data_IF_221442962195
#
_entry.id   IF_221442962195
#
_cell.length_a   1.000
_cell.length_b   1.000
_cell.length_c   1.000
_cell.angle_alpha   90.00
_cell.angle_beta   90.00
_cell.angle_gamma   90.00
#
_symmetry.space_group_name_H-M   'P 1'
#
loop_
_entity.id
_entity.type
_entity.pdbx_description
1 polymer ?
#
# COMPACT_ATOMS: atom_id res chain seq x y z
N UNK A 1 -16.70 54.17 14.44
CA UNK A 1 -16.83 54.98 12.62
C UNK A 1 -14.82 54.07 12.35
N UNK A 2 -15.35 53.16 11.26
CA UNK A 2 -14.09 52.93 10.25
C UNK A 2 -12.72 52.94 10.80
N UNK A 3 -11.15 52.26 10.50
CA UNK A 3 -11.59 50.81 9.32
C UNK A 3 -10.31 50.20 9.85
N UNK A 4 -10.35 48.74 9.17
CA UNK A 4 -9.89 47.38 9.01
C UNK A 4 -8.13 48.18 8.35
N UNK A 5 -7.22 47.46 8.99
CA UNK A 5 -5.75 46.90 8.12
C UNK A 5 -5.04 46.54 8.71
N UNK A 6 -4.50 45.51 7.92
CA UNK A 6 -3.32 44.56 8.22
C UNK A 6 -3.26 43.82 9.60
N UNK A 7 -3.34 42.52 9.42
CA UNK A 7 -2.35 41.51 8.61
C UNK A 7 -1.04 41.65 9.04
N UNK A 8 -0.58 40.48 9.39
CA UNK A 8 1.00 39.35 9.50
C UNK A 8 1.70 39.74 10.39
N UNK A 9 1.76 39.05 11.36
CA UNK A 9 3.08 38.31 12.06
C UNK A 9 3.06 36.87 12.24
N UNK A 10 3.29 36.06 11.13
CA UNK A 10 4.21 35.10 10.98
C UNK A 10 4.11 34.17 12.08
N UNK A 11 3.21 32.90 12.29
CA UNK A 11 3.61 31.74 12.77
C UNK A 11 4.29 31.49 12.42
N UNK A 12 5.63 31.22 13.33
CA UNK A 12 6.35 30.13 13.46
C UNK A 12 6.46 29.58 14.96
N UNK A 13 6.75 28.78 14.92
CA UNK A 13 6.84 27.60 15.75
C UNK A 13 5.42 26.15 15.56
N UNK A 14 5.44 25.80 14.45
CA UNK A 14 5.11 24.13 14.64
C UNK A 14 6.21 23.10 14.00
N UNK A 15 6.57 21.85 14.81
CA UNK A 15 7.70 21.33 14.46
C UNK A 15 8.22 20.98 13.45
N UNK A 16 9.80 20.43 13.76
CA UNK A 16 10.14 19.43 12.66
C UNK A 16 9.65 18.02 12.30
N UNK A 17 8.53 17.70 11.96
CA UNK A 17 7.92 16.70 11.15
C UNK A 17 7.70 16.74 10.04
N UNK A 18 8.28 16.37 9.28
CA UNK A 18 8.20 16.35 7.59
C UNK A 18 6.73 15.82 7.17
N UNK A 19 6.29 16.96 6.45
CA UNK A 19 5.38 17.44 5.71
C UNK A 19 5.03 16.40 4.86
N UNK A 20 5.17 15.11 5.12
CA UNK A 20 4.67 14.19 4.34
C UNK A 20 3.44 14.65 3.19
N UNK A 21 3.89 15.80 1.91
CA UNK A 21 2.81 16.08 1.20
C UNK A 21 1.80 14.81 1.47
N UNK A 22 0.19 15.09 1.50
CA UNK A 22 -0.66 14.40 0.91
C UNK A 22 -1.22 14.00 0.20
N UNK A 23 -0.50 13.21 -0.73
CA UNK A 23 -0.56 12.40 -1.95
C UNK A 23 -1.54 11.62 -2.04
N UNK A 24 -2.32 11.56 -2.13
CA UNK A 24 -3.80 9.80 -2.15
C UNK A 24 -2.66 8.65 -2.76
N UNK A 25 -2.38 8.09 -1.85
CA UNK A 25 -1.52 6.78 -2.30
C UNK A 25 -2.29 5.92 -3.33
N UNK A 26 -1.64 5.41 -4.55
CA UNK A 26 -2.33 4.69 -5.80
C UNK A 26 -2.05 3.33 -4.88
N UNK A 27 -2.30 2.61 -4.75
CA UNK A 27 -2.04 0.96 -4.49
C UNK A 27 -2.81 0.37 -5.40
N UNK A 28 -1.81 -0.15 -6.93
CA UNK A 28 -2.26 -1.28 -7.74
C UNK A 28 -2.71 -2.64 -7.16
N UNK A 29 -3.40 -3.40 -7.15
CA UNK A 29 -3.71 -4.75 -6.83
C UNK A 29 -3.77 -5.29 -8.21
N UNK A 30 -2.84 -6.53 -8.53
CA UNK A 30 -2.80 -7.68 -9.74
C UNK A 30 -2.80 -9.07 -9.21
N UNK A 31 -3.77 -9.79 -9.99
CA UNK A 31 -3.50 -11.52 -10.37
C UNK A 31 -3.54 -11.63 -11.54
N UNK A 32 -2.92 -12.86 -12.04
CA UNK A 32 -3.31 -13.61 -13.15
C UNK A 32 -4.56 -14.01 -13.34
N UNK A 33 -5.22 -13.60 -14.70
CA UNK A 33 -6.60 -13.85 -15.14
C UNK A 33 -7.59 -12.72 -13.91
N UNK A 34 -7.26 -12.10 -13.28
CA UNK A 34 -8.09 -10.69 -12.81
C UNK A 34 -9.42 -10.68 -11.99
N UNK A 35 -9.70 -12.05 -11.65
CA UNK A 35 -11.16 -12.43 -10.95
C UNK A 35 -10.92 -11.63 -9.59
N UNK A 36 -9.78 -12.16 -8.91
CA UNK A 36 -9.70 -11.85 -7.62
C UNK A 36 -9.12 -10.52 -6.89
N UNK A 37 -8.74 -10.20 -8.31
CA UNK A 37 -8.01 -8.34 -7.85
C UNK A 37 -9.01 -7.76 -7.95
N UNK A 38 -9.98 -7.96 -9.12
CA UNK A 38 -11.22 -7.09 -9.31
C UNK A 38 -11.91 -6.83 -8.31
N UNK A 39 -12.22 -7.82 -7.53
CA UNK A 39 -13.15 -8.00 -6.44
C UNK A 39 -12.76 -7.61 -5.60
N UNK A 40 -11.61 -7.59 -5.21
CA UNK A 40 -10.70 -6.96 -3.88
C UNK A 40 -10.86 -5.73 -4.27
N UNK A 41 -9.86 -5.00 -5.17
CA UNK A 41 -9.96 -3.70 -5.58
C UNK A 41 -11.40 -2.64 -5.37
N UNK A 42 -12.13 -3.59 -6.13
CA UNK A 42 -13.89 -2.60 -5.48
C UNK A 42 -14.37 -2.65 -4.44
N UNK A 43 -13.90 -4.10 -3.34
CA UNK A 43 -14.25 -3.86 -2.00
C UNK A 43 -13.91 -2.86 -1.43
N UNK A 44 -12.26 -2.78 -1.19
CA UNK A 44 -11.74 -1.78 -1.17
C UNK A 44 -11.85 -0.21 -1.24
N UNK A 45 -12.33 0.09 -2.34
CA UNK A 45 -12.71 1.02 -3.14
C UNK A 45 -14.00 2.02 -1.94
N UNK A 46 -14.98 0.53 -1.97
CA UNK A 46 -16.01 1.44 -1.45
C UNK A 46 -15.90 1.09 -0.21
N UNK A 47 -14.98 0.58 1.05
CA UNK A 47 -14.59 0.40 2.24
C UNK A 47 -13.77 2.33 2.61
N UNK A 48 -13.19 2.29 1.80
CA UNK A 48 -12.23 3.74 1.60
C UNK A 48 -13.20 5.12 1.23
N UNK A 49 -14.76 4.78 0.34
CA UNK A 49 -15.74 5.74 0.54
C UNK A 49 -16.31 5.25 1.98
N UNK A 50 -16.86 4.37 2.38
CA UNK A 50 -17.34 4.41 3.24
C UNK A 50 -16.75 4.84 5.16
N UNK A 51 -15.37 4.82 5.04
CA UNK A 51 -14.82 5.42 5.97
C UNK A 51 -14.15 6.90 5.95
N UNK A 52 -14.38 7.47 4.59
CA UNK A 52 -13.89 8.94 4.07
C UNK A 52 -12.11 8.79 4.17
N UNK A 53 -11.73 7.63 3.70
CA UNK A 53 -10.35 7.63 3.25
C UNK A 53 -9.78 8.07 1.82
N UNK A 54 -10.63 8.22 0.99
CA UNK A 54 -10.38 8.91 -0.30
C UNK A 54 -8.91 9.94 -0.54
N UNK A 55 -8.66 10.72 0.42
CA UNK A 55 -7.46 11.74 0.91
C UNK A 55 -6.40 10.97 1.01
N UNK A 56 -6.40 9.90 1.60
CA UNK A 56 -5.62 8.90 1.82
C UNK A 56 -4.68 7.74 0.89
N UNK A 57 -6.01 7.05 0.26
CA UNK A 57 -5.48 6.04 -0.94
C UNK A 57 -6.41 5.84 -1.73
N UNK A 58 -6.31 4.88 -3.13
CA UNK A 58 -7.28 4.77 -3.87
C UNK A 58 -6.38 3.33 -4.20
N UNK A 59 -7.49 2.58 -4.86
CA UNK A 59 -7.23 1.07 -5.19
C UNK A 59 -7.61 0.86 -6.55
N UNK A 60 -6.61 0.63 -7.45
CA UNK A 60 -6.06 0.47 -9.27
C UNK A 60 -6.10 -1.47 -8.87
N UNK A 61 -6.97 -1.73 -10.41
CA UNK A 61 -7.12 -2.77 -10.59
C UNK A 61 -6.31 -3.12 -11.89
N UNK A 62 -5.10 -3.60 -11.96
CA UNK A 62 -5.13 -4.12 -13.36
C UNK A 62 -4.63 -5.86 -13.85
N UNK A 63 -5.29 -6.36 -14.53
CA UNK A 63 -5.18 -7.93 -14.69
C UNK A 63 -3.51 -7.79 -15.04
N UNK A 64 -2.86 -9.31 -14.76
CA UNK A 64 -1.52 -9.23 -15.50
C UNK A 64 -0.95 -9.60 -16.70
N UNK A 65 -1.53 -10.25 -17.29
CA UNK A 65 -2.14 -10.63 -18.79
C UNK A 65 -2.48 -9.34 -19.55
N UNK A 66 -2.49 -8.75 -19.20
CA UNK A 66 -2.70 -7.19 -20.06
C UNK A 66 -1.48 -6.03 -19.57
N UNK A 67 -0.35 -6.81 -19.07
CA UNK A 67 1.27 -6.10 -18.84
C UNK A 67 2.01 -5.59 -20.36
N UNK A 68 1.09 -5.79 -20.99
CA UNK A 68 2.26 -5.52 -22.59
C UNK A 68 2.99 -4.31 -22.36
N UNK A 69 2.72 -3.38 -22.10
CA UNK A 69 3.21 -1.83 -22.40
C UNK A 69 3.74 -0.78 -21.47
N UNK A 70 4.06 -1.70 -20.46
CA UNK A 70 5.47 -0.67 -19.37
C UNK A 70 4.58 0.37 -18.23
N UNK A 71 3.63 1.20 -19.41
CA UNK A 71 3.30 2.27 -18.83
C UNK A 71 2.23 2.56 -17.52
N UNK A 72 1.25 1.13 -17.74
CA UNK A 72 0.09 1.22 -16.59
C UNK A 72 0.69 1.35 -15.27
N UNK A 73 1.89 0.67 -14.76
CA UNK A 73 2.89 0.73 -13.56
C UNK A 73 3.15 2.21 -13.12
N UNK A 74 3.32 2.53 -13.93
CA UNK A 74 3.73 3.96 -13.53
C UNK A 74 2.61 5.29 -12.41
N UNK A 75 1.31 4.72 -13.28
CA UNK A 75 0.28 5.35 -12.28
C UNK A 75 0.20 5.28 -10.58
N UNK A 76 0.93 4.18 -9.98
CA UNK A 76 1.20 3.35 -9.15
C UNK A 76 2.30 3.60 -8.23
N UNK A 77 1.58 4.04 -6.94
CA UNK A 77 2.84 4.17 -5.94
C UNK A 77 3.26 3.03 -5.61
N UNK A 78 2.61 1.77 -5.37
CA UNK A 78 2.92 0.56 -4.85
C UNK A 78 2.20 -0.35 -5.85
N UNK A 79 3.14 -1.42 -6.15
CA UNK A 79 2.21 -2.68 -6.35
C UNK A 79 2.09 -3.99 -5.57
N UNK A 80 1.20 -4.15 -5.39
CA UNK A 80 0.76 -5.57 -4.37
C UNK A 80 -0.06 -6.70 -5.66
N UNK A 81 0.98 -7.96 -5.58
CA UNK A 81 1.16 -9.17 -5.95
C UNK A 81 0.32 -9.93 -5.57
N UNK A 82 -0.59 -10.46 -6.27
CA UNK A 82 -1.29 -12.01 -5.36
C UNK A 82 -0.02 -13.06 -5.47
N UNK A 83 -0.42 -14.07 -3.87
CA UNK A 83 0.45 -15.25 -4.12
C UNK A 83 0.28 -15.90 -4.98
N UNK A 84 -0.48 -16.00 -6.42
CA UNK A 84 -0.33 -16.71 -7.40
C UNK A 84 0.38 -16.12 -8.28
N UNK A 85 1.40 -14.85 -8.23
CA UNK A 85 1.99 -14.39 -8.75
C UNK A 85 3.61 -14.46 -7.95
N UNK A 86 3.81 -14.88 -7.36
CA UNK A 86 4.98 -14.87 -6.18
C UNK A 86 6.06 -15.53 -7.07
N UNK A 87 6.21 -16.55 -8.00
CA UNK A 87 7.30 -16.94 -9.29
C UNK A 87 7.41 -15.95 -10.21
N UNK A 88 6.99 -14.80 -10.10
CA UNK A 88 7.30 -13.41 -11.08
C UNK A 88 7.52 -12.49 -10.79
N UNK A 89 7.27 -12.38 -8.82
CA UNK A 89 7.52 -11.09 -8.31
C UNK A 89 9.00 -10.70 -8.51
N UNK A 90 10.34 -11.37 -8.46
CA UNK A 90 11.23 -11.00 -8.91
C UNK A 90 11.56 -10.26 -10.50
N UNK A 91 11.25 -11.24 -11.17
CA UNK A 91 10.99 -10.47 -12.79
C UNK A 91 10.47 -8.90 -12.71
N UNK A 92 9.27 -8.87 -12.37
CA UNK A 92 8.82 -7.63 -12.02
C UNK A 92 9.66 -6.21 -11.44
N UNK A 93 10.16 -6.70 -10.52
CA UNK A 93 10.96 -5.93 -9.73
C UNK A 93 11.89 -5.43 -10.41
N UNK A 94 12.68 -6.42 -10.95
CA UNK A 94 13.86 -6.08 -12.37
C UNK A 94 13.02 -5.33 -13.31
N UNK A 95 12.38 -5.95 -13.67
CA UNK A 95 11.91 -4.84 -14.88
C UNK A 95 11.32 -3.45 -14.25
N UNK A 96 11.06 -2.94 -13.41
CA UNK A 96 10.52 -1.71 -12.85
C UNK A 96 11.41 -1.48 -11.17
N UNK A 97 12.61 -1.34 -11.29
CA UNK A 97 13.30 -1.56 -9.76
C UNK A 97 12.76 0.08 -8.95
N UNK A 98 12.41 0.66 -9.64
CA UNK A 98 11.56 1.94 -9.18
C UNK A 98 10.76 1.84 -8.13
N UNK A 99 9.78 0.43 -8.56
CA UNK A 99 8.81 0.43 -8.34
C UNK A 99 8.75 -0.41 -7.09
N UNK A 100 7.95 -0.45 -5.94
CA UNK A 100 7.75 -0.89 -4.66
C UNK A 100 7.01 -2.29 -4.92
N UNK A 101 7.62 -3.34 -4.93
CA UNK A 101 6.14 -4.51 -5.17
C UNK A 101 6.20 -5.48 -3.70
N UNK A 102 4.84 -5.61 -3.51
CA UNK A 102 5.03 -6.70 -2.40
C UNK A 102 4.04 -7.88 -2.82
N UNK A 103 3.91 -8.96 -1.97
CA UNK A 103 3.14 -10.18 -2.16
C UNK A 103 2.08 -10.48 -1.18
N UNK A 104 0.93 -9.94 -1.55
CA UNK A 104 0.39 -10.29 -0.36
C UNK A 104 -0.51 -11.51 0.09
N UNK A 105 -0.27 -11.66 1.65
CA UNK A 105 -0.49 -12.88 2.41
C UNK A 105 -1.66 -13.25 1.85
N UNK A 106 -2.10 -14.80 1.65
CA UNK A 106 -3.43 -15.43 1.22
C UNK A 106 -4.43 -15.10 1.93
N UNK A 107 -4.49 -14.95 3.20
CA UNK A 107 -5.46 -14.91 4.12
C UNK A 107 -6.24 -13.46 4.07
N UNK A 108 -5.11 -12.38 3.76
CA UNK A 108 -5.85 -11.14 3.83
C UNK A 108 -6.91 -11.14 2.65
N UNK A 109 -6.95 -11.68 1.77
CA UNK A 109 -7.57 -11.76 0.06
C UNK A 109 -9.22 -12.37 1.09
N UNK A 110 -9.33 -12.85 1.48
CA UNK A 110 -10.72 -13.28 2.32
C UNK A 110 -11.11 -12.32 4.09
N UNK A 111 -10.52 -11.79 4.54
CA UNK A 111 -11.02 -11.13 5.35
C UNK A 111 -10.22 -8.98 4.86
N UNK A 112 -11.19 -8.60 3.90
CA UNK A 112 -10.64 -7.19 3.36
C UNK A 112 -10.65 -6.15 4.22
N UNK A 113 -10.02 -5.37 4.75
CA UNK A 113 -10.07 -4.10 5.26
C UNK A 113 -8.93 -3.19 4.84
N UNK A 114 -9.67 -2.21 4.09
CA UNK A 114 -8.99 -0.72 3.18
C UNK A 114 -7.49 -0.27 4.44
N UNK A 115 -8.05 0.05 5.23
CA UNK A 115 -6.84 0.47 6.57
C UNK A 115 -5.46 -0.26 6.76
N UNK A 116 -6.10 -2.33 6.62
CA UNK A 116 -4.84 -2.91 6.75
C UNK A 116 -4.61 -2.96 5.67
N UNK A 117 -4.68 -2.72 4.09
CA UNK A 117 -3.89 -2.83 2.86
C UNK A 117 -3.58 -1.18 2.87
N UNK A 118 -3.72 -0.20 3.34
CA UNK A 118 -3.05 1.43 3.02
C UNK A 118 -1.66 1.34 4.31
N UNK A 119 -1.68 0.55 5.34
CA UNK A 119 -0.79 0.47 6.22
C UNK A 119 0.30 -0.15 5.79
N UNK A 120 -0.11 -1.44 5.34
CA UNK A 120 1.30 -2.19 4.84
C UNK A 120 1.58 -1.45 3.48
N UNK A 121 0.75 -0.88 2.85
CA UNK A 121 1.23 0.04 1.39
C UNK A 121 2.28 1.16 1.78
N UNK A 122 1.82 2.15 2.71
CA UNK A 122 3.08 2.74 3.56
C UNK A 122 4.31 2.00 3.93
N UNK A 123 4.24 1.15 4.75
CA UNK A 123 5.48 0.53 5.25
C UNK A 123 6.30 -0.10 3.76
N UNK A 124 5.69 -0.98 2.93
CA UNK A 124 6.37 -1.74 2.16
C UNK A 124 6.96 -0.28 1.50
N UNK A 125 6.43 0.98 1.21
CA UNK A 125 7.03 2.05 0.70
C UNK A 125 8.58 2.51 0.95
N UNK A 126 7.98 2.89 2.69
CA UNK A 126 8.93 2.93 3.85
C UNK A 126 10.58 2.00 3.48
N UNK A 127 10.22 0.59 3.58
CA UNK A 127 10.90 -0.41 3.70
C UNK A 127 11.87 -0.31 1.80
N UNK A 128 11.23 -0.18 1.38
CA UNK A 128 11.53 -0.23 -0.16
C UNK A 128 12.56 0.39 -0.27
N UNK A 129 12.42 2.09 0.36
CA UNK A 129 13.08 2.89 0.36
C UNK A 129 14.35 3.33 1.09
N UNK A 130 14.02 2.94 2.22
CA UNK A 130 15.00 2.00 3.25
C UNK A 130 16.20 1.36 3.07
N UNK A 131 15.86 -0.19 2.29
CA UNK A 131 16.38 -1.35 2.14
C UNK A 131 16.86 -1.53 0.99
N UNK A 132 16.25 -1.21 -0.17
CA UNK A 132 15.86 -1.33 -1.40
C UNK A 132 16.07 -2.87 -1.96
N UNK A 133 15.19 -3.45 -1.36
CA UNK A 133 15.13 -4.65 -1.37
C UNK A 133 13.22 -4.70 -1.97
N UNK A 134 13.42 -5.75 -2.94
CA UNK A 134 12.45 -5.47 -3.59
C UNK A 134 12.41 -7.10 -4.85
N UNK A 135 11.07 -7.65 -4.80
CA UNK A 135 10.09 -7.30 -3.62
C UNK A 135 10.23 -7.43 -2.44
N UNK A 136 9.42 -6.02 -1.73
CA UNK A 136 9.56 -5.79 -0.42
C UNK A 136 9.10 -7.71 0.22
N UNK A 137 9.61 -7.45 1.77
CA UNK A 137 9.43 -8.90 2.33
C UNK A 137 9.25 -8.39 3.65
N UNK A 138 8.31 -8.06 4.44
CA UNK A 138 8.27 -8.06 5.73
C UNK A 138 9.49 -9.22 6.58
N UNK A 139 9.75 -9.62 7.96
CA UNK A 139 10.22 -10.00 8.44
C UNK A 139 9.54 -11.27 9.25
N UNK A 140 9.70 -12.38 8.36
CA UNK A 140 9.04 -13.71 9.09
C UNK A 140 7.68 -14.08 7.88
N UNK A 141 7.50 -13.24 6.71
CA UNK A 141 6.89 -13.27 5.27
C UNK A 141 7.31 -14.00 4.15
N UNK A 142 8.75 -14.66 4.62
CA UNK A 142 9.34 -15.40 3.07
C UNK A 142 8.15 -15.95 2.21
N UNK A 143 7.75 -16.67 3.11
CA UNK A 143 6.76 -17.58 1.97
C UNK A 143 5.13 -16.89 2.23
N UNK A 144 4.32 -16.45 1.66
CA UNK A 144 3.60 -15.33 1.69
C UNK A 144 2.55 -16.29 2.01
N UNK A 145 2.04 -17.98 0.80
CA UNK A 145 1.37 -19.10 1.51
C UNK A 145 0.97 -19.50 2.66
N UNK A 146 2.65 -19.18 3.65
CA UNK A 146 2.62 -19.77 4.69
C UNK A 146 2.27 -18.78 5.82
N UNK A 147 1.77 -17.34 5.36
CA UNK A 147 1.55 -16.26 6.19
C UNK A 147 0.20 -16.36 6.87
N UNK A 148 -0.77 -16.65 7.87
CA UNK A 148 -1.66 -16.28 8.30
C UNK A 148 -2.35 -15.09 8.69
N UNK A 149 -1.32 -14.31 9.03
CA UNK A 149 -2.17 -12.76 9.18
C UNK A 149 -3.12 -12.49 7.95
N UNK A 150 -3.99 -11.68 8.57
CA UNK A 150 -5.28 -11.21 8.52
C UNK A 150 -5.81 -9.51 8.63
N UNK A 151 -4.84 -8.65 8.94
CA UNK A 151 -4.64 -7.16 9.49
C UNK A 151 -3.10 -6.87 8.81
N UNK A 152 -3.20 -5.38 9.00
CA UNK A 152 -1.48 -5.04 8.37
C UNK A 152 -0.27 -5.69 9.23
N UNK A 153 0.44 -5.85 8.81
CA UNK A 153 1.78 -6.42 9.26
C UNK A 153 2.27 -5.51 10.70
N UNK A 154 1.86 -4.08 11.14
CA UNK A 154 2.66 -3.44 12.19
C UNK A 154 1.31 -4.20 13.24
N UNK A 155 0.25 -3.97 13.37
CA UNK A 155 -0.99 -4.75 14.08
C UNK A 155 -0.89 -6.16 13.95
N UNK A 156 -0.46 -6.95 13.16
CA UNK A 156 0.23 -8.03 13.71
C UNK A 156 1.16 -8.29 14.37
N UNK A 157 2.11 -7.47 14.21
CA UNK A 157 3.61 -7.65 15.40
C UNK A 157 2.74 -7.20 16.50
N UNK A 158 2.01 -5.93 17.24
CA UNK A 158 1.39 -5.74 18.10
C UNK A 158 0.86 -6.54 19.02
N UNK A 159 0.03 -7.43 18.07
CA UNK A 159 -0.74 -8.40 18.91
C UNK A 159 0.07 -9.99 19.58
N UNK A 160 1.08 -10.03 18.53
CA UNK A 160 1.65 -10.73 19.20
C UNK A 160 2.74 -10.98 19.77
N UNK A 161 3.62 -9.66 20.04
CA UNK A 161 4.07 -9.02 20.90
C UNK A 161 2.96 -9.01 22.61
N UNK A 162 1.95 -8.75 22.39
CA UNK A 162 1.14 -8.70 23.49
C UNK A 162 0.55 -10.48 24.21
N UNK A 163 1.39 -11.41 23.27
CA UNK A 163 0.83 -12.64 23.94
C UNK A 163 1.68 -13.30 23.88
N UNK A 164 3.38 -12.63 24.11
CA UNK A 164 4.49 -13.38 24.80
C UNK A 164 4.90 -12.58 26.56
N UNK A 165 3.87 -11.81 26.67
CA UNK A 165 3.59 -10.51 27.93
C UNK A 165 3.54 -11.02 28.80
#
# INVERSE_FOLDING_TARGET
MCFFSGMQVVASIIGLYGTVCLNMLTIMITCRGGFSSSYISAVLNRQVKEKGLEEKARFLYKPYDKYKDGETIDEADVVFLSTRLQYVSGKLAEKYPEKPFYVIPTRMYGLVNAEDYIEDAEDVIAGFRETGKNPYCFEGEERAIRNYRIVSHRKWLAKNLQQES
#
